data_IF_304388016052
#
_entry.id   IF_304388016052
#
_cell.length_a   1.000
_cell.length_b   1.000
_cell.length_c   1.000
_cell.angle_alpha   90.00
_cell.angle_beta   90.00
_cell.angle_gamma   90.00
#
_symmetry.space_group_name_H-M   'P 1'
#
loop_
_entity.id
_entity.type
_entity.pdbx_description
1 polymer ?
#
# COMPACT_ATOMS: atom_id res chain seq x y z
N UNK A 1 2.95 11.36 -6.78
CA UNK A 1 2.55 11.90 -7.63
C UNK A 1 3.06 12.76 -8.92
N UNK A 2 3.62 13.93 -8.52
CA UNK A 2 4.70 14.31 -9.69
C UNK A 2 5.42 13.01 -10.09
N UNK A 3 6.09 12.44 -9.50
CA UNK A 3 7.22 11.42 -9.77
C UNK A 3 6.44 10.70 -10.92
N UNK A 4 5.39 10.15 -11.07
CA UNK A 4 4.47 9.19 -11.69
C UNK A 4 3.42 10.13 -13.01
N UNK A 5 4.40 11.36 -13.04
CA UNK A 5 4.14 12.24 -14.25
C UNK A 5 2.30 13.04 -14.28
N UNK A 6 1.85 13.07 -13.06
CA UNK A 6 0.71 13.88 -12.96
C UNK A 6 1.61 15.88 -12.74
N UNK A 7 0.86 16.06 -13.54
CA UNK A 7 0.47 17.81 -13.62
C UNK A 7 0.53 18.38 -12.31
N UNK A 8 0.83 19.60 -12.44
CA UNK A 8 0.82 20.12 -10.73
C UNK A 8 -0.96 20.65 -10.68
N UNK A 9 -1.58 21.12 -11.32
CA UNK A 9 -3.17 21.04 -11.48
C UNK A 9 -3.92 19.69 -10.64
N UNK A 10 -3.53 19.15 -10.68
CA UNK A 10 -4.05 17.58 -10.36
C UNK A 10 -3.60 17.22 -9.38
N UNK A 11 -2.02 17.55 -9.16
CA UNK A 11 -2.03 17.50 -7.54
C UNK A 11 -2.42 18.35 -6.45
N UNK A 12 -2.71 19.05 -7.12
CA UNK A 12 -3.54 20.58 -6.44
C UNK A 12 -4.92 20.08 -6.20
N UNK A 13 -5.50 19.63 -7.07
CA UNK A 13 -6.78 18.72 -6.62
C UNK A 13 -6.69 18.04 -5.93
N UNK A 14 -6.28 16.94 -5.65
CA UNK A 14 -5.64 15.90 -4.98
C UNK A 14 -5.13 16.36 -3.34
N UNK A 15 -4.69 17.21 -3.07
CA UNK A 15 -4.27 17.87 -1.80
C UNK A 15 -5.28 18.73 -1.82
N UNK A 16 -6.19 19.50 -2.38
CA UNK A 16 -7.49 20.38 -1.50
C UNK A 16 -8.25 19.14 -1.24
N UNK A 17 -8.49 18.15 -2.02
CA UNK A 17 -9.74 17.06 -1.39
C UNK A 17 -9.22 16.12 -0.39
N UNK A 18 -7.91 16.08 0.22
CA UNK A 18 -7.71 15.36 1.04
C UNK A 18 -7.61 16.60 2.52
N UNK A 19 -7.55 18.25 2.24
CA UNK A 19 -7.38 18.79 3.19
C UNK A 19 -8.62 19.41 3.01
N UNK A 20 -9.69 19.01 2.40
CA UNK A 20 -11.08 19.46 2.94
C UNK A 20 -11.73 18.51 3.39
N UNK A 21 -11.39 17.29 3.91
CA UNK A 21 -11.92 16.12 4.31
C UNK A 21 -11.86 16.25 5.66
N UNK A 22 -13.86 16.45 6.10
CA UNK A 22 -13.94 16.76 7.69
C UNK A 22 -15.24 16.08 7.55
N UNK A 23 -15.30 15.30 9.29
CA UNK A 23 -16.17 14.59 9.53
C UNK A 23 -16.72 15.21 10.59
N UNK A 24 -18.37 14.73 11.21
CA UNK A 24 -18.84 15.43 12.30
C UNK A 24 -19.40 14.13 13.03
N UNK A 25 -19.37 13.81 14.07
CA UNK A 25 -20.45 12.63 14.87
C UNK A 25 -21.69 13.22 15.01
N UNK A 26 -22.41 12.08 14.52
CA UNK A 26 -23.92 12.57 14.70
C UNK A 26 -24.51 11.79 16.02
N UNK A 27 -25.19 12.42 17.01
CA UNK A 27 -25.03 11.88 18.34
C UNK A 27 -26.90 12.66 18.41
N UNK A 28 -27.81 11.06 18.95
CA UNK A 28 -28.97 11.55 18.84
C UNK A 28 -29.32 12.62 17.36
N UNK A 29 -29.19 12.48 16.49
CA UNK A 29 -29.46 12.91 15.23
C UNK A 29 -29.12 14.25 15.45
N UNK A 30 -28.42 15.07 16.42
CA UNK A 30 -27.67 16.28 16.12
C UNK A 30 -26.18 16.21 15.84
N UNK A 31 -25.58 16.56 14.79
CA UNK A 31 -24.13 16.71 13.97
C UNK A 31 -23.05 17.20 15.80
N UNK A 32 -22.28 17.21 16.01
CA UNK A 32 -21.35 17.37 16.86
C UNK A 32 -20.17 18.22 16.06
N UNK A 33 -19.62 18.81 17.09
CA UNK A 33 -17.89 19.65 16.21
C UNK A 33 -17.40 19.03 14.90
N UNK A 34 -17.21 19.93 14.08
CA UNK A 34 -16.45 18.99 12.97
C UNK A 34 -14.79 18.52 13.31
N UNK A 35 -14.58 17.43 12.82
CA UNK A 35 -12.88 17.50 12.85
C UNK A 35 -12.69 16.51 11.21
N UNK A 36 -11.03 17.32 11.74
CA UNK A 36 -10.63 16.63 10.48
C UNK A 36 -10.02 15.26 10.34
N UNK A 37 -9.64 14.98 9.47
CA UNK A 37 -9.50 13.55 8.73
C UNK A 37 -8.08 13.55 8.69
N UNK A 38 -6.97 13.13 9.56
CA UNK A 38 -5.60 13.40 9.63
C UNK A 38 -5.14 12.03 8.76
N UNK A 39 -6.22 10.72 8.25
CA UNK A 39 -5.80 9.68 7.91
C UNK A 39 -7.22 9.04 7.26
N UNK A 40 -7.27 7.87 6.33
CA UNK A 40 -8.03 7.64 5.51
C UNK A 40 -9.25 8.52 4.38
N UNK A 41 -9.43 7.88 3.53
CA UNK A 41 -10.70 8.46 2.88
C UNK A 41 -12.07 8.15 3.00
N UNK A 42 -12.78 8.99 3.33
CA UNK A 42 -14.44 8.51 3.54
C UNK A 42 -14.65 7.61 2.08
N UNK A 43 -15.14 6.24 3.07
CA UNK A 43 -15.91 5.40 2.43
C UNK A 43 -16.95 5.85 1.00
N UNK A 44 -16.82 5.20 -0.17
CA UNK A 44 -17.52 6.01 -1.06
C UNK A 44 -17.12 7.19 -1.51
N UNK A 45 -16.08 7.57 -1.25
CA UNK A 45 -15.29 8.69 -2.18
C UNK A 45 -14.48 8.24 -3.74
N UNK A 46 -15.25 8.34 -4.58
CA UNK A 46 -14.50 7.94 -6.21
C UNK A 46 -13.24 7.97 -6.29
N UNK A 47 -12.75 9.35 -5.78
CA UNK A 47 -10.97 9.09 -5.98
C UNK A 47 -10.40 7.91 -5.31
N UNK A 48 -11.32 7.43 -3.64
CA UNK A 48 -9.54 6.54 -3.10
C UNK A 48 -9.58 5.10 -3.84
N UNK A 49 -10.40 4.25 -4.87
CA UNK A 49 -9.60 3.35 -6.07
C UNK A 49 -8.68 3.93 -6.53
N UNK A 50 -8.27 4.92 -7.12
CA UNK A 50 -7.34 6.00 -7.81
C UNK A 50 -6.18 6.05 -7.15
N UNK A 51 -6.62 6.71 -5.63
CA UNK A 51 -5.13 7.15 -4.92
C UNK A 51 -4.72 6.02 -4.29
N UNK A 52 -5.74 4.32 -3.97
CA UNK A 52 -5.20 3.31 -3.76
C UNK A 52 -4.13 2.78 -4.84
N UNK A 53 -4.51 2.82 -5.96
CA UNK A 53 -4.02 2.48 -6.99
C UNK A 53 -2.25 2.89 -7.11
N UNK A 54 -2.39 3.98 -7.18
CA UNK A 54 -0.69 5.10 -6.79
C UNK A 54 0.19 4.83 -5.64
N UNK A 55 -0.78 4.16 -4.54
CA UNK A 55 0.09 3.88 -3.21
C UNK A 55 0.82 2.34 -3.48
N UNK A 56 -0.09 1.26 -4.16
CA UNK A 56 0.36 0.20 -4.36
C UNK A 56 1.12 0.04 -5.58
N UNK A 57 1.32 1.07 -6.70
CA UNK A 57 2.13 1.12 -7.42
C UNK A 57 3.71 1.89 -7.04
N UNK A 58 3.66 2.58 -5.96
CA UNK A 58 4.86 2.82 -5.53
C UNK A 58 5.66 2.00 -4.39
N UNK A 59 4.43 1.04 -4.13
CA UNK A 59 5.32 -0.32 -3.27
C UNK A 59 5.72 -1.29 -4.18
N UNK A 60 5.20 -1.63 -5.46
CA UNK A 60 5.60 -2.77 -6.97
C UNK A 60 6.65 -1.35 -7.00
N UNK A 61 6.79 -0.49 -7.56
CA UNK A 61 8.35 0.03 -7.81
C UNK A 61 9.35 -0.31 -6.52
N UNK A 62 9.02 0.00 -5.36
CA UNK A 62 10.06 -0.08 -4.66
C UNK A 62 10.61 -1.28 -4.02
N UNK A 63 9.48 -2.57 -4.33
CA UNK A 63 9.56 -4.05 -4.17
C UNK A 63 10.45 -4.61 -5.61
N UNK A 64 9.86 -3.97 -6.56
CA UNK A 64 10.81 -4.17 -7.98
C UNK A 64 12.19 -3.93 -8.02
N UNK A 65 12.74 -2.80 -7.19
CA UNK A 65 13.95 -2.54 -7.12
C UNK A 65 14.66 -3.41 -6.43
N UNK A 66 14.46 -3.96 -5.41
CA UNK A 66 14.96 -4.95 -4.48
C UNK A 66 15.38 -6.04 -5.31
N UNK A 67 14.25 -6.73 -6.04
CA UNK A 67 14.08 -8.07 -7.13
C UNK A 67 15.57 -7.59 -7.83
N UNK A 68 15.37 -6.28 -8.80
CA UNK A 68 16.47 -6.38 -9.86
C UNK A 68 18.15 -6.42 -9.42
N UNK A 69 18.05 -5.44 -8.05
CA UNK A 69 19.31 -5.57 -7.57
C UNK A 69 19.53 -7.08 -6.37
N UNK A 70 18.75 -7.70 -6.61
CA UNK A 70 19.28 -9.12 -6.65
C UNK A 70 18.96 -9.70 -5.07
N UNK A 71 18.70 -8.35 -4.36
CA UNK A 71 18.35 -8.63 -2.90
C UNK A 71 17.26 -9.66 -2.27
N UNK A 72 15.92 -9.40 -3.15
CA UNK A 72 15.00 -10.87 -3.25
C UNK A 72 14.81 -11.38 -4.05
N UNK A 73 14.97 -12.93 -4.06
CA UNK A 73 14.93 -13.88 -5.28
C UNK A 73 13.53 -14.40 -5.15
N UNK A 74 12.58 -14.24 -5.74
CA UNK A 74 11.11 -14.61 -6.11
C UNK A 74 11.46 -16.11 -6.92
N UNK A 75 9.57 -16.48 -7.13
CA UNK A 75 9.59 -18.16 -7.52
C UNK A 75 9.98 -18.20 -9.10
N UNK A 76 10.82 -18.41 -9.38
CA UNK A 76 11.02 -19.48 -11.34
C UNK A 76 10.00 -20.14 -11.45
N UNK A 77 8.49 -19.50 -11.87
CA UNK A 77 7.84 -20.60 -12.75
C UNK A 77 7.86 -21.22 -14.09
N UNK A 78 8.74 -20.34 -14.47
CA UNK A 78 9.32 -20.75 -16.37
C UNK A 78 10.72 -19.91 -16.33
N UNK A 79 11.08 -20.67 -17.37
CA UNK A 79 12.94 -19.76 -17.84
C UNK A 79 12.71 -18.15 -18.06
N UNK A 80 11.97 -17.50 -18.02
CA UNK A 80 11.64 -16.14 -17.87
C UNK A 80 10.31 -15.68 -17.64
N UNK A 81 9.70 -16.60 -16.05
CA UNK A 81 8.69 -16.15 -15.64
C UNK A 81 9.36 -15.92 -14.16
N UNK A 82 9.95 -14.94 -13.41
CA UNK A 82 10.02 -14.93 -11.84
C UNK A 82 8.64 -14.16 -11.49
N UNK A 83 8.14 -14.85 -10.43
CA UNK A 83 7.07 -14.25 -9.70
C UNK A 83 7.81 -14.00 -8.11
N UNK A 84 7.80 -12.65 -8.18
CA UNK A 84 8.14 -12.19 -6.73
C UNK A 84 7.03 -11.49 -5.68
N UNK A 85 6.29 -11.01 -6.44
CA UNK A 85 4.84 -10.77 -5.60
C UNK A 85 3.52 -9.94 -6.48
N UNK A 86 3.01 -9.78 -5.71
CA UNK A 86 1.07 -9.48 -6.84
C UNK A 86 0.74 -8.84 -5.86
N UNK A 87 -0.56 -8.29 -6.35
CA UNK A 87 -1.02 -6.76 -5.29
C UNK A 87 -2.61 -7.22 -6.24
N UNK A 88 -3.61 -7.30 -5.05
CA UNK A 88 -5.22 -7.25 -5.57
C UNK A 88 -5.81 -6.38 -4.62
N UNK A 89 -6.78 -5.69 -5.22
CA UNK A 89 -7.80 -4.63 -4.58
C UNK A 89 -6.63 -4.21 -2.97
N UNK A 90 -7.11 -4.06 -1.87
CA UNK A 90 -6.49 -4.32 -0.57
C UNK A 90 -5.44 -5.12 -0.03
N UNK A 91 -4.89 -5.90 -0.65
CA UNK A 91 -3.80 -6.93 -0.48
C UNK A 91 -2.96 -7.59 -1.45
N UNK A 92 -1.46 -7.82 -0.52
CA UNK A 92 -0.32 -7.68 -1.41
C UNK A 92 -0.01 -9.17 -0.50
N UNK A 93 0.61 -9.69 -1.82
CA UNK A 93 1.57 -11.20 -1.74
C UNK A 93 2.48 -11.04 -1.90
N UNK A 94 3.63 -11.78 -1.92
CA UNK A 94 5.23 -11.28 -1.54
C UNK A 94 5.25 -13.26 -1.75
N UNK A 95 5.97 -13.96 -2.93
CA UNK A 95 6.56 -15.01 -2.86
C UNK A 95 7.96 -15.35 -2.94
N UNK A 96 8.48 -16.04 -2.86
CA UNK A 96 9.95 -15.93 -2.92
C UNK A 96 10.31 -17.32 -2.69
N UNK A 97 12.03 -17.66 -2.51
CA UNK A 97 12.74 -19.07 -1.95
C UNK A 97 12.62 -18.70 -0.55
N UNK A 98 12.78 -19.40 0.20
CA UNK A 98 12.93 -19.86 1.48
C UNK A 98 15.08 -19.07 1.94
N UNK A 99 14.49 -17.73 2.42
CA UNK A 99 16.04 -17.35 3.02
C UNK A 99 15.28 -16.20 3.97
N UNK A 100 16.41 -16.95 5.14
CA UNK A 100 16.35 -15.34 6.03
C UNK A 100 16.60 -13.63 5.17
N UNK A 101 17.78 -13.90 4.16
CA UNK A 101 17.96 -12.54 3.52
C UNK A 101 16.46 -12.24 2.87
N UNK A 102 15.71 -13.05 1.79
CA UNK A 102 14.72 -12.74 2.11
C UNK A 102 13.27 -12.02 2.40
N UNK A 103 12.82 -12.88 3.38
CA UNK A 103 12.45 -12.40 5.06
C UNK A 103 12.52 -10.85 5.46
N UNK A 104 13.94 -10.58 5.44
CA UNK A 104 14.49 -9.30 6.24
C UNK A 104 14.51 -8.81 5.32
N UNK A 105 14.57 -8.64 3.82
CA UNK A 105 14.55 -7.41 2.64
C UNK A 105 13.12 -7.58 2.32
N UNK A 106 11.96 -8.20 2.83
CA UNK A 106 10.37 -7.86 2.63
C UNK A 106 10.26 -6.99 3.80
N UNK A 107 10.84 -7.40 4.94
CA UNK A 107 10.29 -6.72 6.02
C UNK A 107 11.14 -5.31 6.27
N UNK A 108 12.33 -5.12 5.55
CA UNK A 108 12.26 -3.66 5.57
C UNK A 108 11.87 -2.68 4.69
N UNK A 109 11.59 -3.86 3.24
CA UNK A 109 10.55 -2.74 2.55
C UNK A 109 9.27 -1.96 3.05
N UNK A 110 8.51 -3.40 3.69
CA UNK A 110 7.56 -2.56 4.39
C UNK A 110 7.17 -2.07 5.62
N UNK A 111 8.36 -2.05 5.87
CA UNK A 111 8.78 -0.94 7.52
C UNK A 111 9.19 0.45 6.75
N UNK A 112 10.42 0.39 5.45
CA UNK A 112 10.19 2.02 4.57
C UNK A 112 8.72 2.27 4.24
N UNK A 113 7.93 1.28 3.66
CA UNK A 113 6.80 1.66 2.72
C UNK A 113 5.56 2.17 4.06
N UNK A 114 5.76 1.63 5.13
CA UNK A 114 4.83 1.81 6.63
C UNK A 114 5.33 3.29 6.94
N UNK A 115 6.48 3.76 6.87
CA UNK A 115 7.32 4.97 7.39
C UNK A 115 6.99 5.96 6.44
N UNK A 116 6.98 5.65 4.87
CA UNK A 116 6.82 6.83 3.91
C UNK A 116 5.19 6.99 4.02
N UNK A 117 4.25 5.89 4.24
CA UNK A 117 3.45 6.42 3.77
C UNK A 117 1.90 6.24 5.18
N UNK A 118 0.81 6.69 5.13
CA UNK A 118 0.63 6.92 6.33
C UNK A 118 0.10 5.47 6.92
N UNK A 119 0.28 4.04 6.40
CA UNK A 119 -0.86 3.15 6.37
C UNK A 119 -0.44 2.50 7.30
N UNK A 120 -0.96 1.18 7.72
CA UNK A 120 -0.72 0.24 8.72
C UNK A 120 -0.99 -1.17 8.38
N UNK A 121 0.55 -1.91 7.81
CA UNK A 121 0.49 -3.28 6.65
C UNK A 121 0.02 -4.23 8.35
N UNK A 122 -0.37 -4.95 8.19
CA UNK A 122 -0.88 -6.28 8.80
C UNK A 122 -0.09 -7.80 8.16
N UNK A 123 0.76 -8.10 8.35
CA UNK A 123 1.38 -9.40 7.82
C UNK A 123 1.32 -10.58 8.60
N UNK A 124 0.91 -11.66 7.49
CA UNK A 124 1.45 -13.03 8.38
C UNK A 124 1.90 -13.60 7.15
N UNK A 125 2.27 -14.78 8.03
CA UNK A 125 3.45 -15.47 6.98
C UNK A 125 2.97 -17.06 7.52
N UNK A 126 3.39 -17.88 5.95
CA UNK A 126 2.99 -19.30 5.83
C UNK A 126 4.75 -20.03 5.45
N UNK A 127 4.46 -21.24 5.88
CA UNK A 127 5.69 -21.60 5.63
C UNK A 127 5.59 -23.50 5.13
N UNK A 128 5.53 -23.19 3.61
CA UNK A 128 6.91 -24.43 2.56
C UNK A 128 7.50 -24.00 1.95
N UNK A 129 7.10 -22.62 1.36
CA UNK A 129 7.61 -21.93 0.49
C UNK A 129 7.91 -20.34 1.14
N UNK A 130 8.28 -19.38 1.07
CA UNK A 130 8.57 -18.28 1.31
C UNK A 130 7.33 -17.03 0.87
N UNK A 131 6.22 -17.29 1.59
CA UNK A 131 4.96 -16.47 0.96
C UNK A 131 4.33 -15.79 2.27
N UNK A 132 4.83 -14.22 2.39
CA UNK A 132 4.17 -13.55 3.28
C UNK A 132 2.79 -12.55 2.13
N UNK A 133 1.68 -13.20 3.10
CA UNK A 133 0.55 -12.15 2.69
C UNK A 133 0.55 -10.90 3.84
N UNK A 134 0.34 -10.03 2.84
CA UNK A 134 -0.02 -8.56 3.80
C UNK A 134 -1.65 -8.58 3.43
N UNK A 135 -1.70 -8.54 4.32
CA UNK A 135 -3.99 -8.39 3.99
C UNK A 135 -4.09 -7.65 5.59
N UNK A 136 -5.37 -6.79 4.72
CA UNK A 136 -5.90 -5.65 6.08
C UNK A 136 -5.11 -4.33 6.12
N UNK A 137 -4.00 -4.17 5.01
CA UNK A 137 -3.04 -2.67 5.00
C UNK A 137 -4.18 -1.71 5.26
N UNK A 138 -4.87 -1.70 4.64
CA UNK A 138 -6.64 -0.44 4.31
C UNK A 138 -7.13 -1.11 5.35
N UNK A 139 -7.13 -0.70 7.08
CA UNK A 139 -8.22 -1.01 7.91
C UNK A 139 -9.37 -0.09 7.33
N UNK A 140 -10.00 0.05 6.96
CA UNK A 140 -11.66 0.23 6.64
C UNK A 140 -12.44 -0.48 7.39
N UNK A 141 -12.59 -0.21 8.62
CA UNK A 141 -13.63 -1.02 9.51
C UNK A 141 -13.92 0.30 10.58
#
# INVERSE_FOLDING_TARGET
MRKFGFGEKWCMWIQSCLRSSKGSVIVNGSPMEEFQFYKGLKQGDPLSPFLFILVMESLHISFQGVVDVGLFKGIELAPLLNLSHMFYADDAIFMGQWSESNIDTIVKVLDCFNRASVFQSKASSYSKECVMCCGGMFGVS
#
